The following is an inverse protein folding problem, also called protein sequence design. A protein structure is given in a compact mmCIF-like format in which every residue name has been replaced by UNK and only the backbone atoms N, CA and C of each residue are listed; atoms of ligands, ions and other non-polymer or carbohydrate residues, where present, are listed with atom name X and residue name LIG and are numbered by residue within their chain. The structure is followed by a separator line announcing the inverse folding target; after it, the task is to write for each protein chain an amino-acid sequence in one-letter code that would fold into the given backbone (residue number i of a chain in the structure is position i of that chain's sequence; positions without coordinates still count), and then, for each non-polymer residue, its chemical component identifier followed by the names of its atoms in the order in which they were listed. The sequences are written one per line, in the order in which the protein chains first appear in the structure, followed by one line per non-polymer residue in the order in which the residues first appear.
data_IF_371779300083
#
_entry.id   IF_371779300083
#
_cell.length_a   1.000
_cell.length_b   1.000
_cell.length_c   1.000
_cell.angle_alpha   90.00
_cell.angle_beta   90.00
_cell.angle_gamma   90.00
#
_symmetry.space_group_name_H-M   'P 1'
#
loop_
_entity.id
_entity.type
_entity.pdbx_description
1 polymer ?
#
# COMPACT_ATOMS: atom_id res chain seq x y z
N UNK A 1 -17.73 -43.02 -72.31
CA UNK A 1 -19.15 -41.80 -71.93
C UNK A 1 -19.36 -41.95 -70.61
N UNK A 2 -19.07 -40.51 -70.23
CA UNK A 2 -19.53 -39.64 -69.66
C UNK A 2 -20.74 -40.02 -68.46
N UNK A 3 -20.64 -40.19 -67.64
CA UNK A 3 -21.64 -39.11 -66.01
C UNK A 3 -20.83 -38.81 -64.84
N UNK A 4 -20.54 -37.90 -64.45
CA UNK A 4 -20.41 -37.29 -63.36
C UNK A 4 -21.68 -37.89 -62.44
N UNK A 5 -21.11 -37.83 -61.22
CA UNK A 5 -22.35 -37.34 -59.80
C UNK A 5 -21.23 -37.05 -58.92
N UNK A 6 -22.17 -35.81 -57.83
CA UNK A 6 -21.65 -34.66 -57.88
C UNK A 6 -21.33 -34.96 -56.26
N UNK A 7 -20.38 -34.71 -55.36
CA UNK A 7 -20.31 -34.86 -54.17
C UNK A 7 -21.10 -33.60 -53.80
N UNK A 8 -22.32 -33.65 -52.40
CA UNK A 8 -23.11 -32.89 -52.25
C UNK A 8 -21.99 -32.50 -50.46
N UNK A 9 -21.25 -31.19 -50.35
CA UNK A 9 -21.21 -30.65 -49.57
C UNK A 9 -21.37 -29.94 -48.89
N UNK A 10 -22.19 -30.81 -47.42
CA UNK A 10 -22.70 -29.68 -46.45
C UNK A 10 -21.91 -28.43 -46.09
N UNK A 11 -22.68 -27.25 -45.96
CA UNK A 11 -21.53 -26.07 -45.43
C UNK A 11 -21.55 -26.25 -44.27
N UNK A 12 -20.93 -26.66 -43.02
CA UNK A 12 -20.78 -26.28 -41.46
C UNK A 12 -20.74 -25.10 -41.19
N UNK A 13 -21.94 -24.76 -40.78
CA UNK A 13 -21.66 -22.85 -40.33
C UNK A 13 -21.58 -23.41 -38.81
N UNK A 14 -20.01 -22.94 -39.09
CA UNK A 14 -19.22 -22.45 -37.82
C UNK A 14 -19.84 -21.47 -36.98
N UNK A 15 -20.58 -21.05 -36.09
CA UNK A 15 -20.90 -20.13 -35.46
C UNK A 15 -19.89 -20.05 -34.61
N UNK A 16 -19.16 -18.88 -34.98
CA UNK A 16 -18.05 -18.21 -34.10
C UNK A 16 -18.88 -17.70 -32.71
N UNK A 17 -19.37 -18.24 -31.72
CA UNK A 17 -19.12 -17.78 -30.32
C UNK A 17 -18.35 -16.68 -30.29
N UNK A 18 -18.68 -15.47 -29.75
CA UNK A 18 -17.88 -14.68 -29.76
C UNK A 18 -17.33 -14.76 -28.02
N UNK A 19 -16.18 -15.19 -28.27
CA UNK A 19 -15.62 -15.82 -26.72
C UNK A 19 -15.05 -13.96 -26.09
N UNK A 20 -16.03 -13.80 -25.32
CA UNK A 20 -16.18 -12.59 -24.60
C UNK A 20 -14.71 -12.37 -23.96
N UNK A 21 -13.70 -11.69 -24.63
CA UNK A 21 -12.70 -11.46 -24.21
C UNK A 21 -12.94 -11.38 -22.81
N UNK A 22 -13.00 -12.34 -21.46
CA UNK A 22 -13.23 -12.16 -20.25
C UNK A 22 -12.09 -10.82 -19.72
N UNK A 23 -12.32 -9.61 -19.60
CA UNK A 23 -11.88 -8.75 -19.31
C UNK A 23 -11.67 -8.92 -17.70
N UNK A 24 -10.37 -9.10 -17.89
CA UNK A 24 -9.44 -9.99 -16.21
C UNK A 24 -9.53 -8.05 -15.35
N UNK A 25 -10.90 -8.11 -15.00
CA UNK A 25 -10.96 -7.28 -13.72
C UNK A 25 -10.61 -7.97 -12.65
N UNK A 26 -9.41 -6.94 -12.34
CA UNK A 26 -8.56 -6.98 -11.64
C UNK A 26 -9.16 -7.56 -10.18
N UNK A 27 -8.66 -8.28 -9.06
CA UNK A 27 -8.95 -8.59 -7.80
C UNK A 27 -9.71 -6.82 -7.29
N UNK A 28 -11.01 -6.70 -6.71
CA UNK A 28 -11.24 -5.29 -6.18
C UNK A 28 -10.24 -4.44 -5.20
N UNK A 29 -9.00 -5.23 -4.46
CA UNK A 29 -8.17 -4.64 -3.63
C UNK A 29 -6.74 -4.23 -4.67
N UNK A 30 -6.65 -4.70 -6.00
CA UNK A 30 -5.81 -4.30 -7.09
C UNK A 30 -6.37 -3.05 -7.32
N UNK A 31 -7.55 -2.96 -7.79
CA UNK A 31 -8.44 -1.76 -8.91
C UNK A 31 -8.31 -0.88 -7.42
N UNK A 32 -8.78 -1.02 -6.20
CA UNK A 32 -8.20 0.36 -5.31
C UNK A 32 -7.36 0.67 -4.98
N UNK A 33 -6.22 -0.12 -5.00
CA UNK A 33 -4.45 0.39 -4.60
C UNK A 33 -4.15 0.85 -6.31
N UNK A 34 -4.24 0.67 -7.27
CA UNK A 34 -4.25 1.38 -8.46
C UNK A 34 -4.45 2.78 -8.33
N UNK A 35 -6.13 3.24 -8.22
CA UNK A 35 -6.67 4.25 -7.85
C UNK A 35 -5.84 5.02 -7.05
N UNK A 36 -5.31 4.56 -5.58
CA UNK A 36 -5.06 4.83 -4.78
C UNK A 36 -3.93 5.17 -5.00
N UNK A 37 -2.86 4.80 -5.91
CA UNK A 37 -1.32 5.51 -6.35
C UNK A 37 -1.63 6.04 -7.43
N UNK A 38 -2.26 6.04 -8.36
CA UNK A 38 -2.79 7.01 -9.68
C UNK A 38 -2.88 8.64 -9.04
N UNK A 39 -3.77 8.17 -7.49
CA UNK A 39 -4.39 9.86 -6.85
C UNK A 39 -3.09 10.62 -6.34
N UNK A 40 -2.59 9.63 -5.39
CA UNK A 40 -1.53 9.83 -4.16
C UNK A 40 -0.29 10.40 -5.80
N UNK A 41 0.12 9.88 -6.94
CA UNK A 41 1.19 10.01 -8.43
C UNK A 41 0.46 11.87 -8.70
N UNK A 42 -0.81 11.84 -8.79
CA UNK A 42 -1.24 13.48 -9.40
C UNK A 42 -0.57 14.23 -8.10
N UNK A 43 -1.55 14.42 -7.21
CA UNK A 43 -0.94 15.21 -6.10
C UNK A 43 0.30 15.71 -5.97
N UNK A 44 1.38 14.40 -6.06
CA UNK A 44 2.81 14.57 -5.77
C UNK A 44 2.95 15.18 -7.41
N UNK A 45 2.74 14.98 -8.54
CA UNK A 45 3.20 15.79 -9.35
C UNK A 45 2.65 17.63 -9.66
N UNK A 46 1.20 17.46 -9.04
CA UNK A 46 0.83 18.41 -9.36
C UNK A 46 1.84 20.09 -8.91
N UNK A 47 2.20 20.51 -9.98
CA UNK A 47 2.96 21.62 -9.91
C UNK A 47 2.47 23.01 -9.58
N UNK A 48 0.90 23.47 -9.58
CA UNK A 48 0.43 24.04 -8.76
C UNK A 48 0.25 24.27 -7.28
N UNK A 49 0.77 23.09 -6.98
CA UNK A 49 0.39 22.62 -5.13
C UNK A 49 2.62 23.05 -4.69
N UNK A 50 2.34 23.80 -3.62
CA UNK A 50 3.67 23.54 -2.86
C UNK A 50 3.54 22.66 -1.49
N UNK A 51 5.14 22.41 -1.41
CA UNK A 51 5.06 21.08 -1.13
C UNK A 51 4.02 20.92 0.43
N UNK A 52 3.84 21.78 1.27
CA UNK A 52 2.69 21.78 2.63
C UNK A 52 1.56 21.10 2.11
N UNK A 53 0.99 21.76 0.65
CA UNK A 53 -0.37 21.77 0.20
C UNK A 53 -0.60 20.11 -0.40
N UNK A 54 0.91 19.65 -0.84
CA UNK A 54 1.38 17.99 -1.63
C UNK A 54 0.66 17.26 -0.20
N UNK A 55 1.48 17.33 0.44
CA UNK A 55 1.71 16.55 1.90
C UNK A 55 -0.21 16.42 2.97
N UNK A 56 -0.48 17.59 2.62
CA UNK A 56 -1.77 17.83 3.55
C UNK A 56 -3.16 16.85 2.98
N UNK A 57 -2.81 16.85 1.26
CA UNK A 57 -4.01 16.18 0.15
C UNK A 57 -3.51 14.70 0.11
N UNK A 58 -2.28 14.59 0.04
CA UNK A 58 -2.02 13.25 0.36
C UNK A 58 -2.60 12.78 1.62
N UNK A 59 -1.74 13.27 3.02
CA UNK A 59 -2.57 13.01 4.89
C UNK A 59 -3.98 12.70 4.37
N UNK A 60 -4.41 13.53 3.29
CA UNK A 60 -6.37 13.83 4.08
C UNK A 60 -6.93 12.45 3.08
N UNK A 61 -5.88 11.91 1.96
CA UNK A 61 -6.27 11.09 1.04
C UNK A 61 -6.26 9.39 1.83
N UNK A 62 -4.72 9.45 2.67
CA UNK A 62 -4.44 8.63 3.24
C UNK A 62 -5.11 7.86 4.24
N UNK A 63 -5.96 8.95 5.04
CA UNK A 63 -6.60 8.66 6.18
C UNK A 63 -7.72 7.84 5.50
N UNK A 64 -8.03 7.96 4.62
CA UNK A 64 -9.24 7.11 4.16
C UNK A 64 -8.93 5.58 4.45
N UNK A 65 -7.62 5.28 3.48
CA UNK A 65 -7.33 4.14 2.94
C UNK A 65 -6.13 3.00 3.99
N UNK A 66 -5.78 4.11 5.30
CA UNK A 66 -4.66 3.81 6.65
C UNK A 66 -5.20 3.43 7.50
N UNK A 67 -5.07 1.98 7.95
CA UNK A 67 -5.69 1.57 9.74
C UNK A 67 -4.52 2.12 10.12
N UNK A 68 -4.54 3.55 10.77
CA UNK A 68 -3.16 4.23 11.98
C UNK A 68 -3.20 3.05 13.35
N UNK A 69 -4.67 2.89 13.58
CA UNK A 69 -4.81 2.11 14.96
C UNK A 69 -4.08 0.49 14.68
N UNK A 70 -4.40 0.30 13.91
CA UNK A 70 -4.17 -1.39 13.55
C UNK A 70 -2.48 -1.14 12.76
N UNK A 71 -2.06 -0.44 12.57
CA UNK A 71 -0.76 -0.12 12.17
C UNK A 71 -0.03 0.64 13.23
N UNK A 72 -0.18 0.82 14.19
CA UNK A 72 0.17 1.44 15.50
C UNK A 72 0.53 0.37 16.34
N UNK A 73 -0.84 -0.62 16.48
CA UNK A 73 -0.37 -1.59 17.20
C UNK A 73 0.07 -2.84 16.59
N UNK A 74 0.41 -3.27 15.22
CA UNK A 74 1.30 -4.24 15.21
C UNK A 74 2.52 -3.24 15.27
N UNK A 75 2.81 -2.02 15.29
CA UNK A 75 4.07 -1.50 15.50
C UNK A 75 5.03 -1.45 16.98
N UNK A 76 3.74 -1.69 17.97
CA UNK A 76 4.23 -1.65 19.64
C UNK A 76 4.11 -3.04 19.07
N UNK A 77 3.06 -3.74 18.72
CA UNK A 77 3.00 -5.29 18.93
C UNK A 77 1.95 -5.46 20.62
N UNK A 78 3.10 -7.00 21.46
CA UNK A 78 2.36 -6.98 22.56
C UNK A 78 2.00 -5.86 23.82
N UNK A 79 2.78 -5.37 24.04
CA UNK A 79 2.47 -3.94 25.12
C UNK A 79 1.09 -2.80 25.04
N UNK A 80 0.64 -2.81 23.41
CA UNK A 80 -0.31 -2.48 23.17
C UNK A 80 -1.80 -2.43 23.84
N UNK A 81 -1.60 -3.79 24.16
CA UNK A 81 -2.73 -4.07 25.16
C UNK A 81 -3.55 -3.72 26.57
N UNK A 82 -1.73 -3.07 26.57
CA UNK A 82 -1.67 -2.60 28.06
C UNK A 82 -2.27 -1.00 28.26
N UNK A 83 -2.01 -0.31 27.22
CA UNK A 83 -2.13 1.03 26.81
C UNK A 83 -4.07 1.29 26.84
N UNK A 84 -3.97 2.49 27.86
CA UNK A 84 -5.10 3.36 28.28
C UNK A 84 -5.49 3.93 26.32
N UNK A 85 -6.72 4.08 26.89
CA UNK A 85 -7.58 4.63 25.24
C UNK A 85 -7.06 6.29 24.79
N UNK A 86 -6.36 6.89 25.82
CA UNK A 86 -5.61 8.26 25.54
C UNK A 86 -4.26 7.57 25.50
N UNK A 87 -3.39 6.98 25.48
CA UNK A 87 -2.00 6.69 25.22
C UNK A 87 -2.05 6.24 24.09
N UNK A 88 -3.38 4.93 23.31
CA UNK A 88 -3.35 4.66 21.98
C UNK A 88 -4.18 5.67 21.18
N UNK A 89 -4.89 7.02 21.43
CA UNK A 89 -4.74 8.04 20.79
C UNK A 89 -3.28 9.10 20.55
N UNK A 90 -2.42 9.14 21.32
CA UNK A 90 -1.57 9.88 21.81
C UNK A 90 -0.59 9.12 20.95
N UNK A 91 -0.04 8.13 21.14
CA UNK A 91 0.54 7.38 20.13
C UNK A 91 -0.01 7.05 18.98
N UNK A 92 -1.12 7.50 18.29
CA UNK A 92 -1.18 7.14 16.49
C UNK A 92 -0.99 8.49 16.12
N UNK A 93 -1.13 9.85 16.63
CA UNK A 93 -1.07 10.71 16.51
C UNK A 93 0.50 11.27 16.65
N UNK A 94 1.19 10.88 17.64
CA UNK A 94 2.83 11.08 17.09
C UNK A 94 3.02 9.94 16.57
N UNK A 95 2.89 8.91 16.60
CA UNK A 95 3.65 7.69 15.10
C UNK A 95 3.15 8.63 13.58
N UNK A 96 2.26 8.91 13.56
CA UNK A 96 1.47 9.83 12.35
C UNK A 96 2.41 10.54 12.19
N UNK A 97 2.39 11.41 12.93
CA UNK A 97 3.17 12.49 12.66
C UNK A 97 4.32 12.64 12.49
N UNK A 98 5.22 11.73 13.01
CA UNK A 98 6.44 11.51 12.74
C UNK A 98 6.66 10.91 11.26
N UNK A 99 5.74 9.94 10.80
CA UNK A 99 6.32 9.24 9.91
C UNK A 99 6.15 10.25 8.62
N UNK A 100 5.31 11.36 8.52
CA UNK A 100 4.99 12.13 7.73
C UNK A 100 5.91 13.31 8.06
N UNK A 101 6.64 13.62 9.11
CA UNK A 101 7.77 14.75 9.51
C UNK A 101 8.75 13.36 8.91
N UNK A 102 9.02 12.33 8.26
CA UNK A 102 10.56 11.87 7.81
C UNK A 102 10.44 11.63 6.80
N UNK A 103 8.93 11.16 5.84
CA UNK A 103 9.18 10.31 4.68
C UNK A 103 8.42 11.45 4.04
N UNK A 104 7.58 12.54 4.20
CA UNK A 104 6.26 13.13 3.32
C UNK A 104 8.15 13.90 1.85
N UNK A 105 8.86 14.22 2.27
CA UNK A 105 9.41 14.92 1.48
C UNK A 105 10.40 14.34 0.44
N UNK A 106 10.82 12.78 0.96
CA UNK A 106 11.96 11.88 0.44
C UNK A 106 10.51 11.56 -0.73
N UNK A 107 9.09 11.23 0.17
CA UNK A 107 8.33 10.53 -0.96
C UNK A 107 7.76 10.88 -2.00
N UNK A 108 7.43 12.50 -1.69
CA UNK A 108 7.35 13.28 -3.33
C UNK A 108 8.61 13.66 -4.00
N UNK A 109 9.65 13.49 -3.55
CA UNK A 109 10.45 14.03 -4.08
C UNK A 109 11.03 12.59 -5.36
N UNK A 110 10.69 11.56 -4.40
CA UNK A 110 11.08 10.05 -4.77
C UNK A 110 9.52 9.87 -6.09
N UNK A 111 8.63 10.41 -5.70
CA UNK A 111 6.83 10.52 -6.70
C UNK A 111 7.07 10.89 -7.81
N UNK A 112 8.10 12.17 -8.26
CA UNK A 112 8.06 13.07 -9.12
C UNK A 112 9.09 12.29 -10.02
N UNK A 113 9.53 11.26 -9.86
CA UNK A 113 10.52 10.60 -10.87
C UNK A 113 10.12 9.04 -11.00
N UNK A 114 9.50 8.58 -9.61
CA UNK A 114 9.51 7.33 -9.49
C UNK A 114 8.85 6.46 -10.88
N UNK A 115 8.37 5.52 -11.12
CA UNK A 115 7.46 4.51 -12.04
C UNK A 115 7.37 3.48 -10.72
N UNK A 116 6.03 3.24 -10.51
CA UNK A 116 5.26 2.50 -9.61
C UNK A 116 4.40 1.54 -10.96
N UNK A 117 4.29 0.54 -10.75
CA UNK A 117 3.75 -0.80 -11.41
C UNK A 117 3.12 -1.95 -11.09
N UNK A 118 2.21 -1.54 -10.95
CA UNK A 118 1.03 -2.85 -9.90
C UNK A 118 1.34 -4.34 -10.96
N UNK A 119 1.34 -5.37 -10.19
CA UNK A 119 2.05 -6.53 -10.67
C UNK A 119 0.74 -7.33 -10.91
N UNK A 120 0.63 -8.41 -11.44
CA UNK A 120 -0.19 -9.18 -12.01
C UNK A 120 -0.47 -10.08 -11.04
N UNK A 121 -0.17 -9.95 -9.70
CA UNK A 121 0.08 -11.08 -8.51
C UNK A 121 -0.72 -10.01 -7.27
N UNK A 122 -1.69 -10.98 -6.46
CA UNK A 122 -2.01 -10.55 -5.13
C UNK A 122 -1.63 -12.26 -4.52
N UNK A 123 -2.01 -12.23 -2.88
CA UNK A 123 -2.20 -13.61 -2.27
C UNK A 123 -2.96 -12.96 -1.37
N UNK A 124 -4.23 -13.69 -1.02
CA UNK A 124 -5.51 -13.87 -0.33
C UNK A 124 -4.85 -14.69 1.00
N UNK A 125 -5.35 -14.09 1.86
CA UNK A 125 -4.77 -14.32 3.24
C UNK A 125 -5.68 -14.54 4.46
N UNK A 126 -6.45 -15.34 4.13
CA UNK A 126 -7.80 -15.43 4.88
C UNK A 126 -9.48 -14.70 4.25
N UNK A 127 -10.12 -14.70 4.79
CA UNK A 127 -11.55 -14.40 4.57
C UNK A 127 -11.83 -13.14 3.83
N UNK A 128 -10.62 -12.37 4.56
CA UNK A 128 -11.06 -10.73 4.10
C UNK A 128 -9.51 -9.84 3.80
N UNK A 129 -8.50 -10.76 3.91
CA UNK A 129 -7.12 -10.18 3.76
C UNK A 129 -6.91 -10.41 2.81
N UNK A 130 -6.03 -9.72 2.16
CA UNK A 130 -5.62 -9.70 0.60
C UNK A 130 -3.85 -8.99 0.69
N UNK A 131 -3.14 -9.41 0.08
CA UNK A 131 -1.48 -8.73 0.19
C UNK A 131 -1.49 -8.40 -1.49
N UNK A 132 -1.65 -7.13 -1.96
CA UNK A 132 -1.18 -6.70 -3.30
C UNK A 132 0.17 -6.39 -3.61
N UNK A 133 0.61 -6.49 -4.61
CA UNK A 133 1.86 -6.06 -4.86
C UNK A 133 2.30 -5.36 -6.12
N UNK A 134 3.34 -4.62 -5.99
CA UNK A 134 3.97 -3.55 -6.96
C UNK A 134 5.15 -3.28 -6.85
N UNK A 135 5.72 -3.09 -8.33
CA UNK A 135 7.22 -2.60 -8.43
C UNK A 135 6.99 -1.03 -8.56
N UNK A 136 8.09 -0.42 -7.63
CA UNK A 136 8.23 0.80 -7.62
C UNK A 136 9.86 0.67 -8.28
N UNK A 137 10.08 1.35 -9.38
CA UNK A 137 11.90 1.71 -10.07
C UNK A 137 12.12 3.56 -9.40
N UNK A 138 13.06 3.72 -8.85
CA UNK A 138 13.76 4.82 -8.57
C UNK A 138 14.50 5.25 -10.11
N UNK A 139 14.58 6.72 -9.41
CA UNK A 139 15.52 7.60 -10.69
C UNK A 139 16.81 6.97 -11.44
N UNK A 140 17.62 6.31 -9.98
CA UNK A 140 18.38 5.34 -9.97
C UNK A 140 18.66 3.88 -10.65
N UNK A 141 17.52 4.02 -10.99
CA UNK A 141 16.93 1.91 -11.69
C UNK A 141 16.99 1.15 -10.78
N UNK A 142 17.07 1.46 -9.25
CA UNK A 142 16.99 0.16 -8.11
C UNK A 142 15.49 0.30 -8.21
N UNK A 143 14.96 -1.28 -8.30
CA UNK A 143 13.88 -1.63 -8.53
C UNK A 143 13.31 -2.69 -7.25
N UNK A 144 12.45 -2.25 -6.33
CA UNK A 144 11.95 -2.92 -5.05
C UNK A 144 10.51 -3.44 -5.45
N UNK A 145 10.02 -4.32 -4.83
CA UNK A 145 8.99 -4.94 -4.64
C UNK A 145 8.14 -4.62 -3.35
N UNK A 146 6.99 -4.09 -3.59
CA UNK A 146 6.14 -3.52 -2.35
C UNK A 146 4.58 -4.61 -2.03
N UNK A 147 4.97 -4.71 -1.32
CA UNK A 147 3.27 -5.68 -0.91
C UNK A 147 2.85 -4.96 0.61
N UNK A 148 1.71 -4.64 -0.22
CA UNK A 148 0.41 -3.98 0.88
C UNK A 148 -0.64 -4.85 1.39
N UNK A 149 -0.01 -5.07 2.59
CA UNK A 149 -1.19 -6.19 3.04
C UNK A 149 -2.74 -5.47 3.23
N UNK A 150 -3.38 -5.42 2.73
CA UNK A 150 -4.76 -5.03 2.96
C UNK A 150 -6.02 -5.77 3.86
N UNK A 151 -7.04 -4.91 4.12
CA UNK A 151 -8.08 -5.80 5.10
C UNK A 151 -9.45 -5.20 4.41
N UNK A 152 -10.46 -5.61 4.20
CA UNK A 152 -11.65 -5.30 3.92
C UNK A 152 -13.07 -4.94 4.90
N UNK A 153 -12.79 -3.25 5.08
CA UNK A 153 -13.75 -3.48 5.55
C UNK A 153 -15.10 -2.55 5.04
N UNK A 154 -16.25 -3.10 5.00
CA UNK A 154 -17.44 -3.10 3.88
C UNK A 154 -17.02 -3.47 2.58
N UNK A 155 -16.78 -2.03 1.92
CA UNK A 155 -16.28 -2.02 0.46
C UNK A 155 -14.86 -1.23 0.74
N UNK A 156 -14.22 -1.13 1.26
CA UNK A 156 -13.01 -0.25 1.06
C UNK A 156 -11.89 -1.44 2.14
N UNK A 157 -10.97 -1.66 1.01
CA UNK A 157 -9.91 -2.15 1.31
C UNK A 157 -8.89 -1.25 2.13
N UNK A 158 -8.54 -1.78 3.53
CA UNK A 158 -7.52 -0.27 4.25
C UNK A 158 -5.95 -1.24 4.51
N UNK A 159 -5.25 -0.62 3.75
CA UNK A 159 -3.69 -1.11 4.23
C UNK A 159 -3.51 -1.04 5.88
N UNK A 160 -2.86 -1.72 6.11
CA UNK A 160 -2.33 -2.06 7.65
C UNK A 160 -1.31 -2.38 7.70
N UNK A 161 -0.23 -2.90 6.82
CA UNK A 161 1.14 -3.01 6.77
C UNK A 161 1.97 -2.98 5.36
N UNK A 162 2.97 -2.30 5.28
CA UNK A 162 3.37 -2.15 4.43
C UNK A 162 4.84 -3.48 3.95
N UNK A 163 5.30 -4.08 2.92
CA UNK A 163 6.01 -4.47 2.95
C UNK A 163 7.48 -4.14 1.73
N UNK A 164 8.70 -3.58 1.96
CA UNK A 164 9.56 -3.71 0.66
C UNK A 164 10.44 -4.49 0.55
N UNK A 165 10.73 -5.51 -0.70
CA UNK A 165 11.49 -6.54 -0.43
C UNK A 165 11.31 -7.30 0.01
N UNK A 166 10.20 -7.90 1.17
CA UNK A 166 9.99 -8.61 1.90
C UNK A 166 9.99 -8.30 3.50
N UNK A 167 10.52 -7.21 3.95
CA UNK A 167 10.44 -6.20 5.24
C UNK A 167 9.46 -5.82 5.60
N UNK A 168 8.90 -5.63 6.28
CA UNK A 168 7.82 -5.65 7.31
C UNK A 168 8.19 -3.90 7.59
N UNK A 169 7.76 -2.97 6.78
CA UNK A 169 7.92 -1.45 7.56
C UNK A 169 7.35 -1.60 9.07
N UNK A 170 6.54 -2.03 9.67
CA UNK A 170 5.58 -2.20 10.63
C UNK A 170 6.77 -3.21 12.28
N UNK A 171 7.99 -3.83 11.34
CA UNK A 171 8.63 -4.71 11.99
C UNK A 171 9.44 -3.78 12.39
N UNK A 172 10.14 -3.35 11.80
CA UNK A 172 11.29 -2.51 12.06
C UNK A 172 10.94 -1.44 13.10
N UNK A 173 9.99 -0.99 13.29
CA UNK A 173 9.69 -0.06 14.08
C UNK A 173 9.05 -0.58 15.68
N UNK A 174 8.84 -1.47 15.11
CA UNK A 174 8.43 -2.74 16.38
C UNK A 174 9.88 -3.09 17.19
N UNK A 175 10.94 -3.46 16.89
CA UNK A 175 12.40 -3.64 17.38
C UNK A 175 12.09 -2.21 18.39
N UNK A 176 12.14 -0.69 17.84
CA UNK A 176 12.66 0.35 18.04
C UNK A 176 11.56 0.53 19.37
N UNK A 177 10.65 0.74 19.45
CA UNK A 177 9.63 0.82 20.03
C UNK A 177 9.69 -0.02 21.16
N UNK A 178 9.53 -1.50 21.44
CA UNK A 178 9.83 -2.41 22.13
C UNK A 178 11.20 -1.90 22.97
N UNK A 179 12.27 -1.26 22.58
CA UNK A 179 13.43 -1.41 23.71
C UNK A 179 12.86 0.26 24.03
N UNK A 180 12.66 1.35 23.52
CA UNK A 180 11.96 2.40 23.96
C UNK A 180 11.33 2.52 25.03
N UNK A 181 9.99 1.29 25.07
CA UNK A 181 8.96 1.35 25.93
C UNK A 181 9.72 0.84 27.07
N UNK A 182 10.62 -0.25 26.97
CA UNK A 182 11.27 -0.88 28.02
C UNK A 182 12.41 0.13 28.83
N UNK A 183 12.36 1.42 28.23
CA UNK A 183 13.52 2.26 28.67
C UNK A 183 13.09 3.39 29.10
N UNK A 184 11.99 4.08 28.81
CA UNK A 184 11.11 5.19 28.98
C UNK A 184 9.70 5.39 29.13
N UNK A 185 9.35 3.61 29.19
CA UNK A 185 7.54 3.58 29.28
C UNK A 185 7.05 4.11 27.85
N UNK A 186 5.60 3.87 28.03
CA UNK A 186 4.71 4.73 26.37
C UNK A 186 4.45 5.92 26.96
N UNK A 187 4.45 6.89 28.08
CA UNK A 187 4.41 8.09 28.06
C UNK A 187 5.46 8.87 27.84
N UNK A 188 6.38 8.41 27.80
CA UNK A 188 8.12 8.88 27.55
C UNK A 188 8.23 8.17 25.96
N UNK A 189 8.22 7.12 25.54
CA UNK A 189 8.21 7.30 24.29
C UNK A 189 7.35 8.00 22.91
N UNK A 190 5.95 8.26 23.65
CA UNK A 190 5.29 9.59 22.91
C UNK A 190 6.08 10.73 22.87
N UNK A 191 6.73 10.94 24.07
CA UNK A 191 7.23 12.39 23.97
C UNK A 191 8.52 12.27 22.33
N UNK A 192 9.35 10.92 22.79
CA UNK A 192 10.22 10.94 21.80
C UNK A 192 9.56 11.15 20.24
N UNK A 193 8.41 10.10 20.15
CA UNK A 193 8.04 10.30 18.90
C UNK A 193 7.58 11.88 18.27
N UNK A 194 6.78 12.81 19.64
CA UNK A 194 6.85 14.18 18.97
C UNK A 194 7.53 14.75 18.98
N UNK A 195 8.90 14.58 19.45
CA UNK A 195 10.36 14.97 19.07
C UNK A 195 10.78 14.64 18.01
N UNK A 196 10.18 14.18 17.21
CA UNK A 196 10.63 13.07 16.20
C UNK A 196 11.79 12.42 16.11
N UNK A 197 12.50 11.75 17.19
CA UNK A 197 13.41 11.28 17.83
C UNK A 197 13.75 10.18 17.08
N UNK A 198 13.55 9.42 16.18
CA UNK A 198 13.47 8.10 15.50
C UNK A 198 14.21 8.35 14.40
N UNK A 199 15.72 7.40 14.16
CA UNK A 199 16.24 7.62 12.91
C UNK A 199 15.12 6.89 11.96
N UNK A 200 15.82 6.94 10.41
CA UNK A 200 15.06 6.44 9.45
C UNK A 200 15.18 5.14 9.21
N UNK A 201 14.33 4.08 9.21
CA UNK A 201 14.52 3.17 8.94
C UNK A 201 15.29 2.70 7.72
N UNK A 202 16.82 2.29 7.57
CA UNK A 202 17.93 1.96 7.26
C UNK A 202 17.81 1.28 5.75
N UNK A 203 16.75 0.35 6.19
CA UNK A 203 15.90 -0.39 4.63
C UNK A 203 15.02 -0.12 3.74
N UNK A 204 14.98 1.48 3.60
CA UNK A 204 14.06 2.52 2.72
C UNK A 204 15.18 3.48 2.73
N UNK A 205 16.33 3.35 2.34
CA UNK A 205 17.31 4.43 1.86
C UNK A 205 18.38 3.82 0.53
#
# INVERSE_FOLDING_TARGET
MNKLMTLLAVPAIVIAVPCAAAQTTGHPSQVQLQQNMDTVLQIARNKSLNEQQKIKQIEGYANRYLDYQRISALAVGLPWRQFTPKQKTDFIDAFKEMIIGMYSHSALLGAEDAQVKLLPKFVENGKNKVDVFTEVRTKNGKQYEVAYQLYQVGSVYKVYNIRVDGVSLVTVYRNQFNELIKQKGIDGTIEVLRNKGLKKAESLS
#
